data_IF_927310675378
#
_entry.id   IF_927310675378
#
_cell.length_a   1.000
_cell.length_b   1.000
_cell.length_c   1.000
_cell.angle_alpha   90.00
_cell.angle_beta   90.00
_cell.angle_gamma   90.00
#
_symmetry.space_group_name_H-M   'P 1'
#
loop_
_entity.id
_entity.type
_entity.pdbx_description
1 polymer ?
#
# COMPACT_ATOMS: atom_id res chain seq x y z
N UNK A 1 24.42 38.08 16.53
CA UNK A 1 23.41 37.65 16.88
C UNK A 1 22.12 37.59 16.02
N UNK A 2 21.79 36.68 15.44
CA UNK A 2 20.75 35.79 15.64
C UNK A 2 20.21 34.84 14.50
N UNK A 3 21.00 34.06 14.40
CA UNK A 3 20.50 32.53 13.81
C UNK A 3 19.22 32.72 13.39
N UNK A 4 18.61 32.50 12.23
CA UNK A 4 17.59 31.57 11.70
C UNK A 4 17.43 31.06 10.34
N UNK A 5 18.46 29.60 10.23
CA UNK A 5 18.17 28.34 9.60
C UNK A 5 17.43 27.45 9.76
N UNK A 6 15.92 27.46 9.19
CA UNK A 6 15.35 26.20 9.16
C UNK A 6 13.94 26.15 8.69
N UNK A 7 14.00 26.46 6.81
CA UNK A 7 12.77 25.49 6.57
C UNK A 7 13.21 24.48 5.72
N UNK A 8 13.89 23.29 6.44
CA UNK A 8 14.20 22.28 5.66
C UNK A 8 12.67 21.17 5.51
N UNK A 9 12.28 22.05 4.66
CA UNK A 9 10.65 21.69 3.62
C UNK A 9 11.03 20.50 3.28
N UNK A 10 11.58 19.03 3.84
CA UNK A 10 11.58 17.74 3.34
C UNK A 10 9.77 17.66 2.89
N UNK A 11 9.25 17.70 2.17
CA UNK A 11 8.05 17.45 1.56
C UNK A 11 8.57 16.36 0.77
N UNK A 12 7.76 15.28 0.93
CA UNK A 12 8.36 13.86 0.96
C UNK A 12 7.32 14.37 -1.00
N UNK A 13 7.85 14.81 -1.55
CA UNK A 13 7.55 14.60 -2.74
C UNK A 13 7.73 12.73 -3.06
N UNK A 14 6.81 11.92 -2.86
CA UNK A 14 6.96 10.79 -3.56
C UNK A 14 5.10 10.38 -3.92
N UNK A 15 5.21 11.65 -5.26
CA UNK A 15 3.38 10.95 -5.84
C UNK A 15 4.23 9.52 -6.68
N UNK A 16 3.66 8.47 -5.78
CA UNK A 16 3.62 7.21 -5.66
C UNK A 16 2.36 6.84 -7.09
N UNK A 17 2.46 7.27 -8.04
CA UNK A 17 2.30 6.84 -9.77
C UNK A 17 1.32 5.23 -9.59
N UNK A 18 0.30 5.62 -9.87
CA UNK A 18 -0.78 4.41 -10.45
C UNK A 18 -0.76 2.71 -9.44
N UNK A 19 -1.59 2.85 -8.65
CA UNK A 19 -2.38 1.82 -8.11
C UNK A 19 -3.26 2.12 -7.96
N UNK A 20 -4.45 2.49 -9.05
CA UNK A 20 -6.19 2.25 -8.95
C UNK A 20 -6.63 1.39 -9.15
N UNK A 21 -5.43 0.40 -8.45
CA UNK A 21 -6.16 -1.04 -8.13
C UNK A 21 -6.48 -1.62 -7.27
N UNK A 22 -7.50 -1.67 -6.08
CA UNK A 22 -8.13 -1.90 -4.77
C UNK A 22 -6.95 -3.11 -4.52
N UNK A 23 -6.81 -3.12 -3.20
CA UNK A 23 -5.83 -3.94 -3.04
C UNK A 23 -6.80 -5.19 -2.46
N UNK A 24 -6.53 -6.55 -2.62
CA UNK A 24 -7.42 -7.47 -2.59
C UNK A 24 -6.52 -8.61 -1.34
N UNK A 25 -7.57 -8.23 -0.39
CA UNK A 25 -6.67 -9.34 0.92
C UNK A 25 -7.59 -10.72 0.77
N UNK A 26 -7.01 -11.81 0.77
CA UNK A 26 -7.58 -12.87 -0.15
C UNK A 26 -7.94 -13.57 1.93
N UNK A 27 -9.05 -14.76 2.07
CA UNK A 27 -9.01 -15.29 3.53
C UNK A 27 -7.86 -16.03 3.94
N UNK A 28 -6.52 -16.20 3.00
CA UNK A 28 -5.37 -16.48 3.95
C UNK A 28 -4.55 -15.56 4.20
N UNK A 29 -5.15 -13.81 4.47
CA UNK A 29 -4.98 -12.81 5.14
C UNK A 29 -3.79 -12.44 4.34
N UNK A 30 -3.94 -12.73 2.72
CA UNK A 30 -2.64 -12.47 1.69
C UNK A 30 -2.94 -11.37 1.07
N UNK A 31 -2.48 -10.04 1.11
CA UNK A 31 -2.44 -9.15 0.52
C UNK A 31 -2.30 -9.10 -1.15
N UNK A 32 -3.13 -9.32 -1.94
CA UNK A 32 -2.59 -8.95 -3.36
C UNK A 32 -3.16 -7.58 -3.83
N UNK A 33 -1.90 -6.68 -4.74
CA UNK A 33 -2.43 -5.44 -5.05
C UNK A 33 -2.63 -5.83 -6.76
N UNK A 34 -3.21 -5.02 -7.59
CA UNK A 34 -2.87 -5.30 -9.34
C UNK A 34 -2.43 -5.47 -9.85
N UNK A 35 -1.18 -5.41 -9.13
CA UNK A 35 -0.07 -6.16 -10.68
C UNK A 35 0.28 -7.69 -9.51
N UNK A 36 -0.26 -8.14 -8.92
CA UNK A 36 0.28 -9.53 -8.46
C UNK A 36 -0.95 -10.69 -9.83
N UNK A 37 0.07 -11.37 -10.12
CA UNK A 37 -0.99 -12.70 -10.97
C UNK A 37 -1.99 -12.99 -9.87
N UNK A 38 -1.95 -13.08 -8.91
CA UNK A 38 -3.32 -13.81 -8.25
C UNK A 38 -4.20 -13.05 -7.74
N UNK A 39 -4.03 -11.91 -8.24
CA UNK A 39 -5.30 -10.21 -8.11
C UNK A 39 -6.71 -11.30 -8.88
N UNK A 40 -6.76 -11.68 -9.83
CA UNK A 40 -7.71 -12.05 -10.86
C UNK A 40 -8.33 -13.62 -10.78
N UNK A 41 -7.44 -14.17 -9.79
CA UNK A 41 -7.91 -15.33 -9.38
C UNK A 41 -8.43 -15.83 -7.83
N UNK A 42 -8.07 -14.75 -7.11
CA UNK A 42 -8.94 -14.32 -6.01
C UNK A 42 -9.89 -13.68 -6.11
N UNK A 43 -11.43 -14.77 -6.11
CA UNK A 43 -12.40 -14.09 -5.82
C UNK A 43 -13.54 -13.83 -4.60
N UNK A 44 -12.79 -14.25 -3.70
CA UNK A 44 -13.32 -14.28 -2.33
C UNK A 44 -12.02 -13.33 -1.62
N UNK A 45 -12.65 -11.97 -1.61
CA UNK A 45 -11.48 -10.74 -1.21
C UNK A 45 -11.99 -10.02 -0.36
N UNK A 46 -11.15 -9.29 0.43
CA UNK A 46 -11.54 -8.22 1.37
C UNK A 46 -10.85 -6.92 0.34
N UNK A 47 -11.95 -5.93 -0.29
CA UNK A 47 -11.08 -4.62 -0.96
C UNK A 47 -10.22 -3.54 -0.27
N UNK A 48 -9.39 -3.26 0.10
CA UNK A 48 -8.52 -2.29 0.57
C UNK A 48 -7.89 -1.27 -0.19
N UNK A 49 -7.68 -0.09 0.21
CA UNK A 49 -7.49 1.29 -0.60
C UNK A 49 -6.09 1.43 -0.99
N UNK A 50 -5.16 0.71 0.18
CA UNK A 50 -3.65 0.45 0.01
C UNK A 50 -3.62 -1.10 0.48
N UNK A 51 -2.13 -1.11 0.13
CA UNK A 51 -1.20 -1.91 0.74
C UNK A 51 -1.34 -1.99 2.22
N UNK A 52 -0.78 -0.80 2.97
CA UNK A 52 -0.73 -0.03 4.11
C UNK A 52 -1.88 -0.66 5.11
N UNK A 53 -3.42 -0.17 4.71
CA UNK A 53 -4.43 -0.61 5.19
C UNK A 53 -4.87 -2.20 5.38
N UNK A 54 -4.58 -2.89 3.96
CA UNK A 54 -4.06 -4.18 4.00
C UNK A 54 -3.26 -4.98 5.13
N UNK A 55 -2.57 -4.34 5.36
CA UNK A 55 -1.25 -4.66 6.16
C UNK A 55 -2.17 -4.47 7.85
N UNK A 56 -2.66 -3.09 7.69
CA UNK A 56 -2.87 -2.89 9.39
C UNK A 56 -4.54 -3.80 9.62
N UNK A 57 -5.15 -3.94 8.84
CA UNK A 57 -6.05 -5.02 8.86
C UNK A 57 -5.55 -6.46 9.22
N UNK A 58 -4.48 -7.05 9.40
CA UNK A 58 -3.91 -8.16 9.50
C UNK A 58 -3.71 -8.94 8.57
N UNK A 59 -3.50 -8.26 7.25
CA UNK A 59 -3.19 -8.78 5.95
C UNK A 59 -1.32 -9.06 5.96
N UNK A 60 -0.73 -10.15 5.32
CA UNK A 60 0.70 -10.05 5.08
C UNK A 60 0.65 -10.16 3.75
N UNK A 61 2.04 -9.84 3.23
CA UNK A 61 2.82 -10.18 2.06
C UNK A 61 2.62 -11.37 1.70
N UNK A 62 2.45 -11.97 0.68
CA UNK A 62 3.00 -13.13 -0.15
C UNK A 62 4.73 -13.12 0.03
N UNK A 63 5.13 -14.52 1.19
CA UNK A 63 6.03 -14.66 1.11
C UNK A 63 7.23 -15.26 -0.38
N UNK A 64 8.16 -14.65 -0.73
CA UNK A 64 8.65 -14.85 -2.26
C UNK A 64 8.91 -16.49 -2.43
#
# INVERSE_FOLDING_TARGET
MVAANSKNKNRHSAQNSKSSGVVKMSKSKICHDSSSKYYSRTKYYTPFNSLEECLKAGGRLPKR
#
